data_IF_007450435111
#
_entry.id   IF_007450435111
#
_cell.length_a   1.000
_cell.length_b   1.000
_cell.length_c   1.000
_cell.angle_alpha   90.00
_cell.angle_beta   90.00
_cell.angle_gamma   90.00
#
_symmetry.space_group_name_H-M   'P 1'
#
loop_
_entity.id
_entity.type
_entity.pdbx_description
1 polymer ?
#
# COMPACT_ATOMS: atom_id res chain seq x y z
N UNK A 1 -12.90 -43.49 8.30
CA UNK A 1 -12.85 -42.19 8.23
C UNK A 1 -12.63 -41.29 9.27
N UNK A 2 -12.90 -41.52 10.38
CA UNK A 2 -12.65 -40.80 11.25
C UNK A 2 -10.96 -39.85 11.87
N UNK A 3 -10.19 -41.52 11.81
CA UNK A 3 -8.92 -41.49 11.64
C UNK A 3 -7.85 -40.93 10.67
N UNK A 4 -8.35 -40.78 9.29
CA UNK A 4 -8.02 -40.31 8.17
C UNK A 4 -7.91 -38.83 8.36
N UNK A 5 -9.77 -38.10 8.17
CA UNK A 5 -10.09 -36.97 9.02
C UNK A 5 -8.99 -36.32 10.51
N UNK A 6 -8.61 -36.57 11.04
CA UNK A 6 -7.76 -36.50 11.92
C UNK A 6 -6.19 -36.21 11.74
N UNK A 7 -5.95 -37.42 10.24
CA UNK A 7 -4.68 -37.41 9.90
C UNK A 7 -4.58 -35.87 9.26
N UNK A 8 -5.90 -36.03 8.37
CA UNK A 8 -5.57 -34.66 7.10
C UNK A 8 -5.53 -33.41 8.08
N UNK A 9 -6.35 -33.24 9.70
CA UNK A 9 -6.72 -32.09 9.88
C UNK A 9 -4.88 -31.44 10.80
N UNK A 10 -4.46 -32.63 11.54
CA UNK A 10 -3.06 -32.38 11.60
C UNK A 10 -1.84 -31.81 10.67
N UNK A 11 -2.45 -32.40 9.47
CA UNK A 11 -0.82 -32.60 8.25
C UNK A 11 -1.18 -30.74 8.11
N UNK A 12 -2.60 -30.97 7.58
CA UNK A 12 -2.89 -29.12 7.37
C UNK A 12 -2.36 -28.14 8.65
N UNK A 13 -2.52 -28.24 9.88
CA UNK A 13 -1.78 -27.67 11.02
C UNK A 13 -0.93 -27.76 10.71
N UNK A 14 0.32 -28.34 10.72
CA UNK A 14 1.37 -28.42 10.12
C UNK A 14 1.40 -27.74 9.48
N UNK A 15 1.51 -27.88 7.76
CA UNK A 15 1.49 -27.34 6.81
C UNK A 15 0.90 -25.76 7.38
N UNK A 16 0.08 -24.89 8.07
CA UNK A 16 -0.03 -23.68 8.46
C UNK A 16 0.92 -23.11 9.06
N UNK A 17 1.56 -24.01 10.02
CA UNK A 17 2.95 -23.46 10.80
C UNK A 17 3.99 -23.55 10.22
N UNK A 18 4.46 -24.33 9.43
CA UNK A 18 5.17 -23.88 8.47
C UNK A 18 5.45 -22.85 7.60
N UNK A 19 3.97 -22.58 6.72
CA UNK A 19 4.39 -21.51 6.21
C UNK A 19 4.34 -20.21 7.15
N UNK A 20 3.67 -19.85 7.94
CA UNK A 20 3.53 -18.89 9.06
C UNK A 20 5.21 -18.94 9.37
N UNK A 21 5.94 -19.88 10.28
CA UNK A 21 7.45 -19.86 9.78
C UNK A 21 8.06 -19.40 8.90
N UNK A 22 8.16 -19.90 7.37
CA UNK A 22 8.74 -18.90 6.65
C UNK A 22 8.43 -18.06 6.26
N UNK A 23 7.33 -17.71 6.65
CA UNK A 23 6.78 -16.01 6.28
C UNK A 23 7.37 -15.45 7.00
N UNK A 24 7.65 -15.38 8.56
CA UNK A 24 8.06 -15.02 9.39
C UNK A 24 9.86 -15.03 9.46
N UNK A 25 10.73 -15.91 8.55
CA UNK A 25 11.83 -15.94 8.34
C UNK A 25 12.21 -15.32 7.12
N UNK A 26 11.24 -15.24 5.80
CA UNK A 26 11.53 -14.64 5.17
C UNK A 26 11.57 -12.85 5.52
N UNK A 27 10.41 -12.21 6.39
CA UNK A 27 10.29 -11.52 6.91
C UNK A 27 11.29 -10.62 7.68
N UNK A 28 12.50 -11.42 8.07
CA UNK A 28 13.27 -11.57 8.93
C UNK A 28 14.55 -11.44 8.22
N UNK A 29 14.58 -12.51 7.32
CA UNK A 29 15.64 -12.26 6.26
C UNK A 29 15.65 -11.08 5.16
N UNK A 30 14.37 -10.43 5.02
CA UNK A 30 14.26 -9.16 4.65
C UNK A 30 14.70 -7.73 5.73
N UNK A 31 14.34 -8.12 7.20
CA UNK A 31 14.99 -6.93 7.69
C UNK A 31 16.04 -6.81 7.78
N UNK A 32 16.72 -7.90 7.86
CA UNK A 32 18.41 -7.96 7.78
C UNK A 32 19.03 -7.78 6.29
N UNK A 33 18.31 -8.07 4.97
CA UNK A 33 18.91 -7.26 4.19
C UNK A 33 19.52 -5.75 4.23
N UNK A 34 20.29 -5.14 3.09
CA UNK A 34 21.38 -3.96 3.14
C UNK A 34 20.35 -3.02 2.32
N UNK A 35 19.43 -3.73 1.52
CA UNK A 35 18.04 -2.74 1.65
C UNK A 35 17.27 -2.35 2.59
N UNK A 36 17.08 -2.40 3.43
CA UNK A 36 16.07 -2.60 4.82
C UNK A 36 17.17 -1.71 5.67
N UNK A 37 18.28 -2.02 5.96
CA UNK A 37 19.39 -1.35 6.73
C UNK A 37 19.40 -0.17 6.72
N UNK A 38 19.29 0.59 5.77
CA UNK A 38 19.32 2.32 5.80
C UNK A 38 18.54 2.70 6.43
N UNK A 39 17.19 2.23 5.73
CA UNK A 39 15.99 2.33 5.95
C UNK A 39 15.72 2.52 7.55
N UNK A 40 15.49 1.25 7.92
CA UNK A 40 15.32 0.80 9.20
C UNK A 40 16.15 1.28 10.80
N UNK A 41 17.08 1.59 10.09
CA UNK A 41 18.38 2.38 11.05
C UNK A 41 17.55 3.06 12.35
N UNK A 42 16.29 3.69 12.02
CA UNK A 42 15.55 4.39 13.40
C UNK A 42 14.40 2.94 13.58
N UNK A 43 14.58 3.15 14.90
CA UNK A 43 13.51 2.20 15.56
C UNK A 43 12.49 2.59 15.35
N UNK A 44 11.62 3.80 14.95
CA UNK A 44 10.09 4.30 14.52
C UNK A 44 9.98 3.38 12.91
N UNK A 45 10.55 3.16 12.36
CA UNK A 45 10.47 2.29 10.81
C UNK A 45 10.33 1.10 11.06
N UNK A 46 10.69 0.37 12.36
CA UNK A 46 10.83 -0.60 12.64
C UNK A 46 9.89 -0.77 12.77
N UNK A 47 8.96 -0.02 14.00
CA UNK A 47 7.64 -0.51 14.45
C UNK A 47 6.54 0.00 13.74
N UNK A 48 7.01 0.75 12.85
CA UNK A 48 5.64 1.13 11.99
C UNK A 48 5.73 -0.10 11.20
N UNK A 49 6.90 -1.04 10.28
CA UNK A 49 6.76 -1.84 9.67
C UNK A 49 6.31 -2.70 10.33
N UNK A 50 6.60 -3.13 11.36
CA UNK A 50 5.63 -4.33 12.48
C UNK A 50 4.52 -4.07 12.32
N UNK A 51 3.75 -2.80 12.68
CA UNK A 51 2.67 -2.36 13.26
C UNK A 51 1.55 -2.98 11.68
N UNK A 52 2.05 -1.82 10.42
CA UNK A 52 1.93 -2.38 9.31
C UNK A 52 1.23 -3.93 8.77
N UNK A 53 2.83 -4.83 9.39
CA UNK A 53 2.26 -6.43 9.16
C UNK A 53 1.03 -6.86 9.69
N UNK A 54 0.92 -6.73 11.96
CA UNK A 54 0.31 -6.57 12.25
C UNK A 54 -1.53 -6.34 11.61
N UNK A 55 -1.29 -5.04 11.11
CA UNK A 55 -2.47 -4.55 10.97
C UNK A 55 -3.13 -5.28 9.71
N UNK A 56 -2.24 -5.39 8.55
CA UNK A 56 -2.57 -6.32 7.18
C UNK A 56 -3.31 -7.62 7.74
N UNK A 57 -3.07 -8.33 8.97
CA UNK A 57 -3.43 -9.55 9.31
C UNK A 57 -4.49 -10.02 10.31
N UNK A 58 -5.30 -8.50 10.38
CA UNK A 58 -6.46 -7.97 11.66
C UNK A 58 -7.31 -7.43 10.63
N UNK A 59 -7.08 -6.56 9.75
CA UNK A 59 -7.80 -6.23 8.50
C UNK A 59 -7.96 -7.43 7.64
N UNK A 60 -7.54 -8.50 6.96
CA UNK A 60 -7.93 -9.69 6.90
C UNK A 60 -8.88 -10.15 7.51
N UNK A 61 -8.83 -10.92 8.82
CA UNK A 61 -9.31 -11.33 9.74
C UNK A 61 -10.23 -10.64 10.04
N UNK A 62 -10.79 -9.61 9.81
CA UNK A 62 -12.16 -8.76 9.84
C UNK A 62 -13.03 -8.82 9.05
N UNK A 63 -11.96 -8.67 7.68
CA UNK A 63 -12.74 -9.31 6.10
C UNK A 63 -13.35 -10.72 6.18
N UNK A 64 -12.60 -11.34 6.71
CA UNK A 64 -13.00 -12.92 6.67
C UNK A 64 -14.28 -13.33 7.77
N UNK A 65 -14.36 -12.99 9.01
CA UNK A 65 -15.49 -12.81 9.36
C UNK A 65 -16.83 -12.33 9.11
N UNK A 66 -16.54 -10.67 8.33
CA UNK A 66 -17.81 -10.26 7.66
C UNK A 66 -18.11 -11.09 6.52
N UNK A 67 -17.23 -11.98 5.83
CA UNK A 67 -17.65 -12.58 4.60
C UNK A 67 -18.41 -13.87 5.21
N UNK A 68 -17.73 -14.82 6.18
CA UNK A 68 -18.77 -15.58 7.21
C UNK A 68 -19.51 -15.27 7.34
N UNK A 69 -19.66 -14.13 7.88
CA UNK A 69 -21.39 -13.39 8.39
C UNK A 69 -22.33 -13.15 7.26
N UNK A 70 -21.84 -12.78 6.20
CA UNK A 70 -22.80 -12.21 4.75
C UNK A 70 -22.82 -13.63 4.24
N UNK A 71 -22.16 -15.28 4.11
CA UNK A 71 -22.53 -16.38 3.42
C UNK A 71 -23.58 -17.20 4.72
N UNK A 72 -23.36 -16.85 5.66
CA UNK A 72 -24.40 -17.46 6.90
C UNK A 72 -25.90 -16.33 6.94
N UNK A 73 -25.71 -15.30 6.49
CA UNK A 73 -26.87 -14.20 6.45
C UNK A 73 -28.02 -14.26 5.64
N UNK A 74 -27.57 -16.02 5.18
CA UNK A 74 -28.77 -15.87 3.72
C UNK A 74 -28.82 -14.95 2.95
N UNK A 75 -28.35 -14.25 2.77
CA UNK A 75 -28.10 -13.18 1.46
C UNK A 75 -27.78 -14.16 0.20
N UNK A 76 -28.28 -14.61 -0.37
CA UNK A 76 -28.53 -15.25 -1.68
C UNK A 76 -26.99 -14.95 -2.63
N UNK A 77 -26.11 -14.99 -2.55
CA UNK A 77 -24.03 -15.06 -2.96
C UNK A 77 -24.36 -16.04 -3.74
N UNK A 78 -24.42 -15.97 -4.86
CA UNK A 78 -24.13 -17.38 -5.67
C UNK A 78 -22.57 -18.02 -5.51
N UNK A 79 -22.87 -19.27 -5.60
CA UNK A 79 -21.77 -20.14 -5.21
C UNK A 79 -20.73 -19.80 -5.84
N UNK A 80 -20.93 -19.65 -6.85
CA UNK A 80 -20.03 -19.16 -7.83
C UNK A 80 -19.27 -18.26 -7.83
N UNK A 81 -19.25 -17.20 -6.88
CA UNK A 81 -18.53 -16.26 -6.79
C UNK A 81 -17.52 -16.17 -6.17
N UNK A 82 -16.05 -16.36 -6.41
CA UNK A 82 -15.02 -16.53 -5.71
C UNK A 82 -14.74 -15.26 -4.89
N UNK A 83 -15.10 -15.44 -3.15
CA UNK A 83 -14.73 -14.33 -1.99
C UNK A 83 -13.27 -14.12 -1.70
N UNK A 84 -12.66 -14.92 -2.32
CA UNK A 84 -11.35 -14.53 -1.31
C UNK A 84 -10.86 -13.14 -2.11
N UNK A 85 -11.22 -12.18 -3.62
CA UNK A 85 -10.95 -11.24 -4.05
C UNK A 85 -11.62 -10.18 -2.85
N UNK A 86 -12.31 -10.91 -2.19
CA UNK A 86 -12.84 -9.67 -0.78
C UNK A 86 -11.83 -9.25 0.08
N UNK A 87 -10.66 -9.77 -0.06
CA UNK A 87 -10.08 -9.67 1.39
C UNK A 87 -8.92 -8.29 0.67
N UNK A 88 -8.71 -7.36 1.75
CA UNK A 88 -8.04 -6.33 1.29
C UNK A 88 -6.38 -6.46 1.34
N UNK A 89 -6.04 -7.47 0.92
CA UNK A 89 -4.57 -8.05 0.04
C UNK A 89 -3.68 -6.67 -0.65
N UNK A 90 -4.12 -5.90 -0.98
CA UNK A 90 -3.44 -4.50 -1.90
C UNK A 90 -3.06 -3.67 -0.33
N UNK A 91 -3.61 -3.50 1.13
CA UNK A 91 -3.85 -2.48 1.69
C UNK A 91 -2.56 -2.13 2.42
N UNK A 92 -1.65 -3.05 3.10
CA UNK A 92 -0.51 -2.75 3.41
C UNK A 92 0.73 -2.57 2.53
N UNK A 93 0.69 -3.44 1.33
CA UNK A 93 1.68 -3.32 0.35
C UNK A 93 1.92 -1.44 0.02
N UNK A 94 0.62 -1.43 -0.67
CA UNK A 94 0.37 0.49 -1.29
C UNK A 94 0.89 0.87 0.40
N UNK A 95 0.39 1.42 1.22
CA UNK A 95 1.01 1.98 2.33
C UNK A 95 1.93 2.07 2.54
N UNK A 96 2.64 0.84 2.87
CA UNK A 96 4.15 0.74 2.41
C UNK A 96 5.27 1.09 1.19
N UNK A 97 4.99 1.16 -0.01
CA UNK A 97 5.16 1.83 -0.99
C UNK A 97 5.23 3.61 -0.38
N UNK A 98 4.53 3.78 -0.72
CA UNK A 98 4.25 5.28 0.09
C UNK A 98 4.87 6.09 1.09
N UNK A 99 5.01 5.15 2.18
CA UNK A 99 5.71 5.50 2.98
C UNK A 99 7.62 5.29 3.02
N UNK A 100 7.80 4.44 2.43
CA UNK A 100 8.91 3.60 2.54
C UNK A 100 9.81 4.25 0.60
N UNK A 101 9.64 2.93 0.04
CA UNK A 101 10.35 2.64 -1.24
C UNK A 101 8.80 1.68 -1.70
N UNK A 102 9.03 1.44 -3.44
CA UNK A 102 8.86 0.16 -4.44
C UNK A 102 9.05 -0.97 -3.91
N UNK A 103 10.37 -0.80 -3.67
CA UNK A 103 11.18 -2.28 -3.80
C UNK A 103 10.89 -2.69 -2.53
N UNK A 104 10.26 -2.34 -1.19
CA UNK A 104 9.98 -2.64 0.11
C UNK A 104 8.22 -2.69 -0.03
N UNK A 105 7.37 -2.19 -0.55
CA UNK A 105 6.12 -2.42 -1.41
C UNK A 105 5.99 -4.10 -1.64
N UNK A 106 6.54 -4.12 -2.82
CA UNK A 106 7.17 -4.96 -3.84
C UNK A 106 7.60 -6.28 -3.14
N UNK A 107 8.38 -6.36 -1.84
CA UNK A 107 8.34 -7.52 -0.57
C UNK A 107 7.67 -7.72 0.11
N UNK A 108 6.61 -6.40 0.57
CA UNK A 108 5.27 -7.04 1.01
C UNK A 108 4.07 -7.14 0.34
N UNK A 109 4.27 -6.75 -0.98
CA UNK A 109 3.22 -7.27 -2.09
C UNK A 109 3.64 -9.24 -2.04
N UNK A 110 4.25 -9.53 -1.95
CA UNK A 110 5.15 -11.11 -2.02
C UNK A 110 4.42 -11.70 -0.50
N UNK A 111 4.58 -10.99 0.59
CA UNK A 111 4.01 -11.68 1.61
C UNK A 111 2.54 -11.62 1.80
N UNK A 112 2.26 -10.50 1.57
CA UNK A 112 0.72 -10.39 1.76
C UNK A 112 -0.14 -11.39 0.29
N UNK A 113 0.63 -11.54 -0.60
CA UNK A 113 -0.09 -12.83 -1.49
C UNK A 113 -0.17 -14.19 -1.31
N UNK A 114 0.69 -14.76 -0.60
CA UNK A 114 1.35 -15.55 -0.02
C UNK A 114 0.18 -16.02 1.21
N UNK A 115 0.13 -14.66 2.10
CA UNK A 115 -1.21 -14.76 3.00
C UNK A 115 -2.31 -14.99 2.31
N UNK A 116 -2.75 -14.33 1.28
CA UNK A 116 -4.40 -14.77 0.63
C UNK A 116 -4.02 -15.76 0.19
N UNK A 117 -3.19 -16.48 -0.70
CA UNK A 117 -2.99 -18.17 -0.67
C UNK A 117 -3.66 -18.73 0.04
N UNK A 118 -3.13 -18.81 1.46
CA UNK A 118 -3.06 -19.57 2.68
C UNK A 118 -4.92 -19.61 3.04
N UNK A 119 -5.66 -18.23 3.15
CA UNK A 119 -6.68 -17.92 3.16
C UNK A 119 -7.65 -18.89 1.81
N UNK A 120 -7.10 -19.10 0.74
CA UNK A 120 -7.48 -19.78 -0.54
C UNK A 120 -7.22 -20.73 -0.44
N UNK A 121 -7.06 -21.78 0.73
CA UNK A 121 -6.62 -23.26 1.23
C UNK A 121 -5.42 -23.97 0.27
N UNK A 122 -4.08 -22.68 0.43
CA UNK A 122 -3.36 -23.05 -0.36
C UNK A 122 -3.33 -23.38 -1.95
N UNK A 123 -3.64 -22.54 -2.37
CA UNK A 123 -3.68 -22.13 -4.33
C UNK A 123 -2.70 -21.30 -4.97
N UNK A 124 -1.91 -22.39 -5.24
CA UNK A 124 -0.90 -21.28 -5.70
C UNK A 124 -1.35 -20.37 -6.79
N UNK A 125 -2.33 -20.90 -7.91
CA UNK A 125 -2.13 -19.78 -8.97
C UNK A 125 -3.43 -18.86 -7.99
N UNK A 126 -3.75 -18.54 -7.24
CA UNK A 126 -4.46 -17.61 -6.32
C UNK A 126 -3.29 -16.86 -5.80
N UNK A 127 -2.52 -17.32 -5.45
CA UNK A 127 -1.18 -17.01 -5.26
C UNK A 127 -0.20 -15.88 -5.53
N UNK A 128 -0.01 -16.21 -6.67
CA UNK A 128 0.68 -16.24 -8.23
C UNK A 128 -0.23 -14.66 -8.38
N UNK A 129 -1.37 -14.78 -8.74
CA UNK A 129 -2.49 -13.99 -9.36
C UNK A 129 -2.58 -12.83 -8.72
N UNK A 130 -2.80 -12.87 -7.07
CA UNK A 130 -2.45 -12.07 -5.80
C UNK A 130 -1.78 -11.22 -5.49
N UNK A 131 -0.17 -11.96 -5.98
CA UNK A 131 0.77 -11.37 -6.21
C UNK A 131 1.28 -10.10 -7.35
N UNK A 132 0.91 -10.59 -8.49
CA UNK A 132 0.84 -10.01 -9.85
C UNK A 132 -0.19 -8.70 -9.44
N UNK A 133 -1.23 -8.63 -9.02
CA UNK A 133 -2.30 -7.38 -8.80
C UNK A 133 -2.17 -6.85 -7.66
N UNK A 134 -1.21 -7.40 -6.85
CA UNK A 134 -0.47 -6.40 -5.78
C UNK A 134 0.79 -5.58 -6.12
N UNK A 135 1.59 -6.10 -6.65
CA UNK A 135 2.77 -5.72 -7.21
C UNK A 135 2.27 -4.49 -8.69
N UNK A 136 1.39 -4.93 -9.28
CA UNK A 136 1.09 -3.84 -10.66
C UNK A 136 0.40 -3.08 -9.70
N UNK A 137 -0.91 -2.66 -8.46
CA UNK A 137 -1.38 -2.06 -8.09
C UNK A 137 0.12 -0.87 -7.28
N UNK A 138 1.33 -1.70 -6.44
CA UNK A 138 1.97 -0.75 -6.13
C UNK A 138 2.70 0.09 -7.46
N UNK A 139 3.16 -0.62 -8.39
CA UNK A 139 3.87 0.07 -9.49
C UNK A 139 3.15 1.69 -9.94
N UNK A 140 1.61 1.51 -10.31
CA UNK A 140 0.57 2.85 -10.64
C UNK A 140 0.28 3.60 -9.59
N UNK A 141 -0.08 3.08 -8.22
CA UNK A 141 -0.07 3.90 -7.57
C UNK A 141 1.27 4.75 -6.76
N UNK A 142 2.19 3.98 -7.05
CA UNK A 142 3.67 4.78 -6.39
C UNK A 142 3.48 5.70 -7.93
N UNK A 143 3.45 6.12 -8.60
CA UNK A 143 3.52 7.16 -9.35
C UNK A 143 2.83 8.32 -9.32
N UNK A 144 1.91 8.85 -8.18
CA UNK A 144 1.12 9.72 -7.85
C UNK A 144 2.15 10.61 -7.38
N UNK A 145 1.58 11.97 -8.91
CA UNK A 145 2.68 13.04 -8.10
C UNK A 145 1.27 14.02 -7.67
N UNK A 146 0.08 13.78 -8.55
CA UNK A 146 -1.02 14.42 -8.62
C UNK A 146 -2.16 13.69 -8.11
N UNK A 147 -3.33 14.36 -7.66
CA UNK A 147 -4.78 13.49 -7.32
C UNK A 147 -5.52 12.90 -8.38
N UNK A 148 -4.75 13.46 -9.54
CA UNK A 148 -5.93 12.44 -10.86
C UNK A 148 -5.03 11.59 -11.42
N UNK A 149 -4.12 11.38 -11.00
CA UNK A 149 -2.89 9.98 -11.26
C UNK A 149 -3.52 9.05 -10.13
N UNK A 150 -4.20 9.25 -9.33
CA UNK A 150 -4.80 8.29 -7.93
C UNK A 150 -6.34 7.38 -8.93
N UNK A 151 -6.47 7.99 -9.11
CA UNK A 151 -7.49 7.78 -10.50
C UNK A 151 -6.93 6.49 -11.38
N UNK A 152 -6.25 7.38 -12.17
CA UNK A 152 -5.22 6.45 -12.81
C UNK A 152 -5.16 4.78 -12.86
N UNK A 153 -4.27 5.54 -11.10
CA UNK A 153 -3.52 4.40 -10.63
C UNK A 153 -4.89 3.00 -10.01
N UNK A 154 -5.54 3.74 -9.97
CA UNK A 154 -6.76 2.29 -9.28
C UNK A 154 -7.10 1.63 -10.33
N UNK A 155 -7.54 2.74 -11.66
CA UNK A 155 -8.15 2.11 -13.23
C UNK A 155 -7.35 0.84 -13.59
N UNK A 156 -5.77 1.40 -13.55
CA UNK A 156 -4.45 0.58 -13.99
C UNK A 156 -4.80 -1.00 -13.55
N UNK A 157 -4.86 -0.50 -11.82
CA UNK A 157 -4.55 -1.89 -10.63
C UNK A 157 -6.20 -2.89 -11.18
N UNK A 158 -7.37 -2.07 -11.50
CA UNK A 158 -8.34 -2.95 -12.05
C UNK A 158 -8.49 -3.84 -13.17
N UNK A 159 -7.71 -2.98 -14.30
CA UNK A 159 -7.31 -3.49 -16.03
C UNK A 159 -6.40 -4.69 -15.27
N UNK A 160 -5.59 -4.65 -14.73
CA UNK A 160 -4.50 -5.80 -14.12
C UNK A 160 -5.11 -6.88 -13.73
N UNK A 161 -6.18 -6.27 -12.75
CA UNK A 161 -6.88 -7.63 -12.20
C UNK A 161 -8.05 -7.98 -13.03
N UNK A 162 -8.66 -7.63 -13.76
CA UNK A 162 -9.08 -8.44 -14.66
C UNK A 162 -8.45 -8.90 -16.03
N UNK A 163 -7.45 -8.60 -16.37
CA UNK A 163 -6.53 -9.40 -17.12
C UNK A 163 -5.82 -10.89 -16.24
N UNK A 164 -5.83 -10.94 -14.91
CA UNK A 164 -5.37 -11.40 -14.07
C UNK A 164 -6.32 -12.88 -14.00
N UNK A 165 -7.58 -12.21 -13.57
CA UNK A 165 -8.38 -12.78 -13.23
C UNK A 165 -8.94 -13.64 -14.89
N UNK A 166 -9.06 -13.40 -15.95
CA UNK A 166 -9.13 -13.55 -17.41
C UNK A 166 -8.41 -15.32 -17.49
N UNK A 167 -7.02 -14.88 -16.91
CA UNK A 167 -5.68 -15.96 -17.35
C UNK A 167 -6.22 -17.07 -16.41
N UNK A 168 -6.29 -16.57 -15.20
CA UNK A 168 -6.90 -17.71 -13.82
C UNK A 168 -7.73 -18.00 -14.07
N UNK A 169 -9.00 -17.81 -15.02
CA UNK A 169 -10.28 -18.78 -14.94
C UNK A 169 -10.03 -19.48 -16.51
N UNK A 170 -9.33 -19.21 -17.39
CA UNK A 170 -9.02 -19.82 -18.48
C UNK A 170 -8.31 -21.25 -18.08
N UNK A 171 -6.78 -21.19 -17.06
CA UNK A 171 -6.26 -21.96 -16.71
C UNK A 171 -7.07 -22.96 -16.28
N UNK A 172 -8.21 -22.61 -14.91
CA UNK A 172 -9.05 -23.10 -14.43
C UNK A 172 -10.19 -24.14 -15.43
N UNK A 173 -10.25 -23.46 -16.49
CA UNK A 173 -11.04 -23.98 -17.55
C UNK A 173 -12.87 -24.20 -17.14
N UNK A 174 -12.88 -22.73 -16.42
CA UNK A 174 -14.43 -22.28 -15.59
C UNK A 174 -14.25 -20.73 -16.07
N UNK A 175 -14.30 -20.66 -17.45
CA UNK A 175 -14.60 -19.55 -18.09
C UNK A 175 -16.40 -19.83 -18.36
N UNK A 176 -16.89 -18.85 -17.35
CA UNK A 176 -18.03 -18.38 -17.53
C UNK A 176 -18.22 -16.62 -17.28
N UNK A 177 -18.90 -16.29 -18.24
CA UNK A 177 -19.10 -14.50 -18.35
C UNK A 177 -19.74 -14.21 -17.02
N UNK A 178 -20.41 -14.77 -16.19
CA UNK A 178 -21.21 -14.29 -15.04
C UNK A 178 -20.70 -14.41 -13.70
N UNK A 179 -19.58 -15.32 -14.04
CA UNK A 179 -18.53 -16.05 -12.91
C UNK A 179 -17.70 -14.42 -12.82
N UNK A 180 -17.17 -14.43 -14.29
CA UNK A 180 -16.01 -13.51 -14.71
C UNK A 180 -16.44 -12.58 -14.31
N UNK A 181 -17.61 -11.23 -14.67
CA UNK A 181 -18.28 -10.13 -14.00
C UNK A 181 -18.42 -9.79 -12.26
N UNK A 182 -19.21 -11.18 -12.07
CA UNK A 182 -19.07 -10.68 -10.38
C UNK A 182 -18.30 -10.92 -9.77
N UNK A 183 -17.04 -11.53 -9.93
CA UNK A 183 -15.72 -11.89 -9.54
C UNK A 183 -15.31 -10.49 -9.86
N UNK A 184 -15.13 -10.03 -10.75
CA UNK A 184 -14.38 -8.92 -11.09
C UNK A 184 -15.08 -7.62 -10.65
N UNK A 185 -16.33 -7.08 -10.46
CA UNK A 185 -17.09 -6.73 -9.62
C UNK A 185 -16.49 -6.62 -8.06
N UNK A 186 -16.49 -7.57 -7.54
CA UNK A 186 -16.57 -7.74 -6.10
C UNK A 186 -14.52 -7.35 -6.08
N UNK A 187 -13.82 -7.91 -6.30
CA UNK A 187 -12.58 -7.57 -6.57
C UNK A 187 -12.09 -6.31 -6.81
N UNK A 188 -12.56 -5.84 -8.10
CA UNK A 188 -12.56 -4.10 -8.50
C UNK A 188 -12.97 -2.76 -7.05
N UNK A 189 -14.25 -3.16 -6.42
CA UNK A 189 -14.83 -2.70 -5.47
C UNK A 189 -13.76 -2.51 -4.36
N UNK A 190 -13.33 -4.01 -3.56
CA UNK A 190 -12.62 -4.16 -2.62
C UNK A 190 -10.79 -3.18 -3.02
N UNK A 191 -10.50 -3.87 -4.28
CA UNK A 191 -9.23 -2.67 -4.78
C UNK A 191 -9.49 -1.42 -4.47
N UNK A 192 -10.92 -0.42 -4.99
CA UNK A 192 -10.65 0.64 -5.04
C UNK A 192 -11.02 1.27 -3.88
N UNK A 193 -11.63 0.50 -2.34
CA UNK A 193 -11.84 1.05 -1.19
C UNK A 193 -10.24 0.41 -0.28
N UNK A 194 -9.80 -0.35 -0.50
CA UNK A 194 -8.52 -0.62 -0.02
C UNK A 194 -7.71 0.71 -0.20
N UNK A 195 -7.08 0.73 -2.05
CA UNK A 195 -6.68 2.29 -2.14
C UNK A 195 -6.81 3.16 -1.87
N UNK A 196 -7.86 3.92 -1.75
CA UNK A 196 -8.69 4.79 -1.17
C UNK A 196 -8.43 4.97 0.42
N UNK A 197 -8.81 4.15 1.19
CA UNK A 197 -8.71 3.85 2.83
C UNK A 197 -7.31 3.76 3.19
N UNK A 198 -6.22 3.51 2.15
CA UNK A 198 -4.84 3.29 2.36
C UNK A 198 -4.34 4.60 2.24
N UNK A 199 -4.76 5.46 1.39
CA UNK A 199 -3.78 6.77 0.49
C UNK A 199 -4.79 7.78 1.45
N UNK A 200 -6.12 7.98 1.73
CA UNK A 200 -6.34 8.77 2.34
C UNK A 200 -6.26 9.16 3.80
N UNK A 201 -6.10 7.87 4.60
CA UNK A 201 -6.91 8.15 6.06
C UNK A 201 -5.55 7.02 6.75
N UNK A 202 -4.86 6.36 5.99
CA UNK A 202 -4.13 5.50 6.94
C UNK A 202 -2.55 5.76 6.44
N UNK A 203 -2.22 6.49 5.28
CA UNK A 203 -1.18 7.14 5.53
C UNK A 203 -0.84 7.92 6.13
N UNK A 204 -1.68 8.91 6.48
CA UNK A 204 -1.83 10.45 7.28
C UNK A 204 -1.67 9.94 8.74
N UNK A 205 -2.04 8.83 9.30
CA UNK A 205 -2.32 8.61 10.68
C UNK A 205 -0.96 7.55 11.08
N UNK A 206 -0.44 7.05 10.39
CA UNK A 206 1.23 6.61 9.88
C UNK A 206 1.78 7.74 10.26
N UNK A 207 1.92 9.00 9.22
CA UNK A 207 2.58 9.41 9.49
C UNK A 207 2.66 10.55 10.54
N UNK A 208 1.33 10.83 11.16
CA UNK A 208 0.94 11.64 12.71
C UNK A 208 2.01 10.45 13.55
N UNK A 209 1.29 9.40 13.68
CA UNK A 209 1.76 8.49 15.03
C UNK A 209 3.45 8.34 15.08
N UNK A 210 4.05 7.82 13.78
CA UNK A 210 5.65 7.65 13.74
C UNK A 210 6.06 8.81 13.40
N UNK A 211 5.67 9.84 13.07
CA UNK A 211 6.29 11.32 12.66
C UNK A 211 7.51 10.82 11.23
N UNK A 212 7.00 9.79 10.70
CA UNK A 212 7.00 9.92 8.84
C UNK A 212 6.90 10.41 8.02
N UNK A 213 7.44 11.07 7.40
CA UNK A 213 7.06 12.50 6.25
C UNK A 213 7.24 11.74 4.83
N UNK A 214 6.20 11.99 4.33
CA UNK A 214 6.14 11.24 2.55
C UNK A 214 6.05 12.30 1.80
N UNK A 215 5.66 12.05 0.70
CA UNK A 215 6.11 12.52 -0.88
C UNK A 215 5.18 13.83 -0.83
N UNK A 216 4.03 12.73 -0.41
CA UNK A 216 3.24 13.12 -0.39
C UNK A 216 2.73 14.72 0.44
N UNK A 217 2.96 14.55 1.97
CA UNK A 217 2.92 15.58 2.67
C UNK A 217 3.93 16.98 2.45
N UNK A 218 4.86 15.99 1.79
CA UNK A 218 6.12 17.20 1.35
C UNK A 218 5.57 18.18 0.33
N UNK A 219 5.24 17.39 -0.78
CA UNK A 219 4.08 17.82 -1.93
C UNK A 219 3.12 19.20 -1.34
N UNK A 220 2.58 19.05 -0.42
CA UNK A 220 1.36 19.42 0.72
C UNK A 220 2.01 20.88 1.17
N UNK A 221 3.26 20.55 1.32
CA UNK A 221 3.74 21.45 2.05
C UNK A 221 4.52 22.55 1.43
N UNK A 222 4.67 22.19 0.09
CA UNK A 222 5.47 22.83 -1.01
C UNK A 222 4.33 23.97 -1.87
N UNK A 223 2.90 23.87 -1.42
CA UNK A 223 1.93 24.47 -2.16
C UNK A 223 1.96 25.68 -1.59
N UNK A 224 1.92 26.64 -2.70
CA UNK A 224 2.01 28.18 -2.19
C UNK A 224 0.25 28.74 -1.63
N UNK A 225 -0.78 27.47 -1.89
CA UNK A 225 -1.71 28.08 -1.16
C UNK A 225 -2.30 27.93 -0.07
N UNK A 226 -0.90 26.88 0.75
CA UNK A 226 -0.93 26.97 2.09
C UNK A 226 -0.71 28.19 2.91
N UNK A 227 -1.76 28.05 3.91
CA UNK A 227 -1.88 28.91 4.90
C UNK A 227 -0.60 30.22 5.38
N UNK A 228 0.70 28.77 5.74
CA UNK A 228 2.02 29.56 5.85
C UNK A 228 2.55 30.00 4.81
N UNK A 229 2.22 29.85 3.39
CA UNK A 229 3.48 30.27 2.31
C UNK A 229 2.61 31.13 2.15
N UNK A 230 1.49 31.53 2.43
CA UNK A 230 0.34 32.06 1.61
C UNK A 230 0.69 33.95 2.27
N UNK A 231 0.69 33.26 3.73
CA UNK A 231 1.26 34.45 5.15
C UNK A 231 2.43 35.15 4.65
N UNK A 232 3.25 34.43 3.82
CA UNK A 232 4.67 35.17 3.87
C UNK A 232 4.63 36.29 2.96
N UNK A 233 4.16 35.84 1.72
CA UNK A 233 3.71 36.31 0.53
C UNK A 233 2.89 37.60 0.79
N UNK A 234 1.78 37.87 1.55
CA UNK A 234 1.15 38.67 1.60
C UNK A 234 1.68 39.67 2.66
N UNK A 235 2.87 39.22 3.82
CA UNK A 235 3.40 40.28 5.10
C UNK A 235 4.90 39.90 4.30
N UNK A 236 5.88 39.32 4.05
CA UNK A 236 6.86 39.58 3.69
C UNK A 236 7.09 39.10 1.96
N UNK A 237 6.58 40.22 1.06
CA UNK A 237 6.36 39.50 -0.06
C UNK A 237 8.43 39.17 -0.97
N UNK A 238 9.24 39.87 -0.62
CA UNK A 238 10.27 39.83 -1.24
C UNK A 238 11.15 38.85 -0.67
N UNK A 239 10.94 38.21 0.92
CA UNK A 239 11.85 37.19 1.27
C UNK A 239 10.50 36.08 0.90
N UNK A 240 9.18 35.73 0.52
CA UNK A 240 8.17 34.89 -0.41
C UNK A 240 9.44 34.70 -1.80
N UNK A 241 9.79 35.76 -2.70
CA UNK A 241 10.05 35.75 -3.85
C UNK A 241 12.13 35.46 -3.88
N UNK A 242 12.37 35.78 -2.79
CA UNK A 242 14.08 35.18 -2.76
C UNK A 242 13.75 33.15 -2.08
N UNK A 243 12.44 33.39 -0.97
CA UNK A 243 12.27 31.66 -1.40
C UNK A 243 12.14 30.93 -2.01
N UNK A 244 11.30 31.19 -2.77
CA UNK A 244 11.23 30.28 -4.23
C UNK A 244 12.26 30.27 -4.94
N UNK A 245 13.26 31.60 -5.17
CA UNK A 245 14.77 31.15 -6.26
C UNK A 245 15.55 30.53 -5.39
N UNK A 246 15.62 30.63 -4.24
CA UNK A 246 16.73 29.85 -3.33
C UNK A 246 16.03 28.03 -3.36
N UNK A 247 14.71 27.80 -3.58
CA UNK A 247 14.00 26.62 -3.68
C UNK A 247 14.22 26.08 -5.00
N UNK A 248 14.48 26.80 -5.96
CA UNK A 248 14.52 26.20 -6.96
C UNK A 248 15.99 26.01 -7.56
N UNK A 249 16.61 26.59 -6.57
CA UNK A 249 18.07 26.50 -7.04
C UNK A 249 18.85 25.16 -6.14
N UNK A 250 18.15 24.91 -5.08
CA UNK A 250 18.63 23.81 -4.03
C UNK A 250 18.02 22.74 -4.61
N UNK A 251 16.67 22.65 -5.11
CA UNK A 251 16.20 21.17 -5.88
C UNK A 251 16.74 21.14 -7.07
N UNK A 252 17.38 22.00 -7.92
CA UNK A 252 18.60 21.08 -9.13
C UNK A 252 19.86 20.75 -8.18
N UNK A 253 20.21 21.06 -7.14
CA UNK A 253 21.44 21.05 -6.96
C UNK A 253 21.35 19.72 -6.22
N UNK A 254 20.50 19.28 -5.43
CA UNK A 254 20.03 18.22 -4.37
C UNK A 254 19.55 17.21 -5.74
N UNK A 255 18.60 17.31 -6.82
CA UNK A 255 18.93 16.30 -7.66
C UNK A 255 20.17 15.77 -8.28
N UNK A 256 20.83 16.90 -8.87
CA UNK A 256 22.19 16.35 -8.86
C UNK A 256 23.23 15.76 -8.27
N UNK A 257 22.98 15.64 -6.95
CA UNK A 257 23.45 15.31 -6.29
C UNK A 257 22.64 13.66 -5.46
N UNK A 258 21.75 13.34 -6.07
CA UNK A 258 21.23 12.08 -6.10
C UNK A 258 20.05 12.46 -4.86
N UNK A 259 19.99 13.17 -3.84
CA UNK A 259 19.34 13.73 -2.55
C UNK A 259 18.02 13.64 -2.74
N UNK A 260 17.37 13.74 -1.27
CA UNK A 260 15.86 14.01 -1.63
C UNK A 260 15.31 15.63 -1.88
N UNK A 261 15.39 16.05 -2.98
CA UNK A 261 15.19 17.03 -3.94
C UNK A 261 14.17 18.05 -3.40
N UNK A 262 12.92 17.38 -3.22
CA UNK A 262 11.60 17.60 -2.60
C UNK A 262 11.88 18.00 -1.20
N UNK A 263 11.92 17.41 -0.57
CA UNK A 263 12.42 17.73 0.99
C UNK A 263 13.31 19.18 1.21
N UNK A 264 14.38 19.40 0.32
CA UNK A 264 15.26 20.19 -0.07
C UNK A 264 14.36 21.75 -0.32
N UNK A 265 13.28 21.55 -1.10
CA UNK A 265 12.85 22.36 -1.97
C UNK A 265 11.96 22.70 -0.35
N UNK A 266 11.46 22.07 -0.15
CA UNK A 266 10.10 22.18 0.76
C UNK A 266 11.30 23.34 2.09
N UNK A 267 12.20 22.26 2.42
CA UNK A 267 12.90 23.52 3.25
C UNK A 267 13.58 24.78 3.18
N UNK A 268 14.23 24.63 1.65
CA UNK A 268 13.92 26.10 1.10
C UNK A 268 12.84 27.27 1.09
N UNK A 269 11.77 26.57 1.45
CA UNK A 269 10.54 28.00 1.35
C UNK A 269 10.28 28.01 2.45
N UNK A 270 10.71 27.22 3.45
CA UNK A 270 10.55 27.77 4.88
C UNK A 270 11.35 28.30 6.00
N UNK A 271 12.68 28.06 5.14
CA UNK A 271 13.89 28.87 5.94
C UNK A 271 13.58 30.28 6.56
N UNK A 272 13.18 30.99 5.93
CA UNK A 272 13.19 32.32 6.05
C UNK A 272 11.78 32.95 6.74
N UNK A 273 10.69 31.83 7.50
CA UNK A 273 9.31 32.11 7.77
C UNK A 273 9.36 33.02 8.81
N UNK A 274 10.29 32.91 9.78
CA UNK A 274 10.82 33.99 10.82
C UNK A 274 10.67 35.60 10.96
N UNK A 275 11.01 36.09 9.35
CA UNK A 275 10.56 37.36 8.83
C UNK A 275 9.32 37.54 8.99
N UNK A 276 8.33 36.90 8.72
CA UNK A 276 7.00 36.98 8.75
C UNK A 276 6.84 37.79 10.34
N UNK A 277 7.05 37.49 11.35
CA UNK A 277 7.22 38.31 12.88
C UNK A 277 7.62 39.84 12.27
N UNK A 278 8.67 40.10 11.74
CA UNK A 278 9.40 41.51 11.57
C UNK A 278 9.21 41.82 10.29
N UNK A 279 8.00 41.97 9.16
CA UNK A 279 8.54 42.46 7.82
C UNK A 279 9.05 43.89 7.46
N UNK A 280 9.95 43.93 6.99
CA UNK A 280 11.17 44.87 6.76
C UNK A 280 10.31 45.51 5.24
#
# INVERSE_FOLDING_TARGET
LQQENSKQLVTAKFGQIAILCLLVALLFVFLFTPLAKNILQKKRYIWSFTTLAALQVIVCALAHQMIEYVQNAAIAIPDNINLIWAYPFCFSPIIITVLYDRKLGSLFSAFSAIFLGMLAGYDLAITIAAFCVAYASIHFLSMIRYRMNFIWGILSSIAMFALVLTFLLLLRNRMEWQIFYQTLLVGSIMLAITAALASSLFIHLIEKIFGITTVLTLMEMSDFNRPTLRRISELAAGTFHHSIQVANLAEKVANALGANALLVRVMALYHDLGKTMRPE
#
